data_IF_640372597600
#
_entry.id   IF_640372597600
#
_cell.length_a   1.000
_cell.length_b   1.000
_cell.length_c   1.000
_cell.angle_alpha   90.00
_cell.angle_beta   90.00
_cell.angle_gamma   90.00
#
_symmetry.space_group_name_H-M   'P 1'
#
loop_
_entity.id
_entity.type
_entity.pdbx_description
1 polymer ?
#
# COMPACT_ATOMS: atom_id res chain seq x y z
N UNK A 1 -13.47 14.90 -11.37
CA UNK A 1 -14.17 14.66 -10.43
C UNK A 1 -14.03 14.62 -9.22
N UNK A 2 -14.21 14.92 -8.05
CA UNK A 2 -13.71 14.84 -6.84
C UNK A 2 -13.65 13.40 -6.48
N UNK A 3 -12.47 12.70 -5.35
CA UNK A 3 -12.94 11.86 -5.21
C UNK A 3 -12.11 11.42 -3.40
N UNK A 4 -12.92 11.33 -2.61
CA UNK A 4 -12.76 11.23 -1.24
C UNK A 4 -11.68 9.97 -0.99
N UNK A 5 -10.57 9.48 -1.61
CA UNK A 5 -9.56 8.80 -1.40
C UNK A 5 -8.70 9.12 0.16
N UNK A 6 -9.07 10.47 0.69
CA UNK A 6 -7.46 10.69 1.25
C UNK A 6 -7.47 9.26 2.84
N UNK A 7 -8.52 8.42 2.98
CA UNK A 7 -7.76 7.48 3.68
C UNK A 7 -7.21 6.41 3.06
N UNK A 8 -6.60 6.49 2.02
CA UNK A 8 -5.82 5.60 1.12
C UNK A 8 -4.74 6.13 1.09
N UNK A 9 -4.50 7.22 0.69
CA UNK A 9 -2.95 8.05 0.73
C UNK A 9 -2.68 7.89 2.22
N UNK A 10 -3.59 8.59 3.23
CA UNK A 10 -3.10 8.48 4.56
C UNK A 10 -2.07 7.25 5.14
N UNK A 11 -2.54 6.26 4.85
CA UNK A 11 -2.80 5.18 5.29
C UNK A 11 -1.02 4.43 3.75
N UNK A 12 -1.34 4.41 2.82
CA UNK A 12 -0.09 4.24 2.26
C UNK A 12 1.46 5.58 2.95
N UNK A 13 0.93 6.37 2.59
CA UNK A 13 1.97 7.44 3.10
C UNK A 13 2.64 7.13 4.57
N UNK A 14 1.81 6.31 5.61
CA UNK A 14 1.94 6.09 7.12
C UNK A 14 3.04 5.14 6.86
N UNK A 15 2.47 3.45 5.57
CA UNK A 15 3.55 2.74 5.76
C UNK A 15 4.82 2.86 4.89
N UNK A 16 4.81 4.07 3.97
CA UNK A 16 6.02 4.03 3.09
C UNK A 16 7.08 4.73 4.36
N UNK A 17 6.60 5.94 5.25
CA UNK A 17 7.59 6.59 6.18
C UNK A 17 7.81 5.70 6.88
N UNK A 18 6.62 4.93 7.48
CA UNK A 18 7.35 3.97 8.61
C UNK A 18 8.44 2.70 8.24
N UNK A 19 8.31 2.33 6.76
CA UNK A 19 9.17 1.41 6.35
C UNK A 19 10.28 2.10 6.34
N UNK A 20 10.90 3.71 5.83
CA UNK A 20 11.63 4.30 5.37
C UNK A 20 12.74 4.34 7.06
N UNK A 21 11.64 4.61 7.90
CA UNK A 21 12.35 4.36 9.29
C UNK A 21 13.09 3.83 9.32
N UNK A 22 12.81 2.69 9.41
CA UNK A 22 12.82 1.47 9.67
C UNK A 22 14.06 0.64 8.90
N UNK A 23 14.28 0.43 7.33
CA UNK A 23 14.89 -0.15 6.66
C UNK A 23 16.21 1.09 5.66
N UNK A 24 15.90 2.43 5.80
CA UNK A 24 16.42 3.27 5.36
C UNK A 24 16.12 3.19 3.46
N UNK A 25 15.06 2.72 3.37
CA UNK A 25 14.84 2.25 1.78
C UNK A 25 13.43 2.64 1.52
N UNK A 26 13.35 3.65 0.08
CA UNK A 26 12.09 4.02 0.03
C UNK A 26 11.11 3.16 -0.69
N UNK A 27 10.16 2.79 -0.09
CA UNK A 27 8.80 2.09 -0.64
C UNK A 27 8.00 2.97 -1.08
N UNK A 28 7.58 2.68 -2.43
CA UNK A 28 6.22 3.20 -2.94
C UNK A 28 5.19 1.98 -3.42
N UNK A 29 4.15 2.84 -2.24
CA UNK A 29 2.82 1.53 -2.84
C UNK A 29 2.19 2.48 -3.96
N UNK A 30 0.85 2.01 -4.54
CA UNK A 30 -0.16 2.13 -5.03
C UNK A 30 -1.32 2.56 -4.35
N UNK A 31 -1.90 4.16 -3.90
CA UNK A 31 -2.74 4.07 -3.64
C UNK A 31 -4.06 3.68 -4.19
N UNK A 32 -4.13 3.57 -5.50
CA UNK A 32 -4.98 3.15 -6.60
C UNK A 32 -5.41 2.09 -6.79
N UNK A 33 -4.09 1.29 -6.40
CA UNK A 33 -4.39 -0.42 -5.68
C UNK A 33 -5.18 -0.72 -4.89
N UNK A 34 -4.65 0.21 -3.98
CA UNK A 34 -5.74 0.04 -2.54
C UNK A 34 -7.36 0.61 -2.66
N UNK A 35 -7.36 1.61 -3.33
CA UNK A 35 -8.68 2.25 -3.99
C UNK A 35 -9.49 1.12 -4.37
N UNK A 36 -8.87 0.38 -5.66
CA UNK A 36 -9.56 -0.48 -6.76
C UNK A 36 -9.96 -2.00 -6.27
N UNK A 37 -8.89 -2.22 -4.87
CA UNK A 37 -8.86 -3.97 -4.58
C UNK A 37 -9.29 -3.54 -3.17
N UNK A 38 -9.56 -2.74 -2.75
CA UNK A 38 -10.27 -2.36 -1.25
C UNK A 38 -12.00 -3.09 -1.33
N UNK A 39 -12.13 -4.38 -0.94
CA UNK A 39 -13.65 -4.59 -1.07
C UNK A 39 -14.57 -3.79 0.06
N UNK A 40 -14.19 -3.58 1.25
CA UNK A 40 -14.29 -3.07 2.61
C UNK A 40 -14.85 -1.69 2.51
N UNK A 41 -13.93 -0.85 1.81
CA UNK A 41 -14.30 0.72 2.14
C UNK A 41 -15.06 0.82 -0.05
N UNK A 42 -15.43 2.45 -0.03
CA UNK A 42 -16.34 3.25 -0.81
C UNK A 42 -15.43 3.09 -1.98
N UNK A 43 -14.18 3.17 -1.83
CA UNK A 43 -13.29 3.63 -3.13
C UNK A 43 -13.26 5.40 -3.18
N UNK A 44 -13.88 5.99 -3.50
CA UNK A 44 -13.83 7.21 -3.79
C UNK A 44 -14.82 8.35 -3.16
N UNK A 45 -16.29 7.30 -2.50
CA UNK A 45 -16.83 7.86 -1.49
C UNK A 45 -16.60 7.65 -0.05
N UNK A 46 -15.54 7.60 0.28
CA UNK A 46 -15.04 7.41 1.67
C UNK A 46 -14.49 6.17 1.41
N UNK A 47 -13.98 6.10 3.07
CA UNK A 47 -13.21 4.98 3.50
C UNK A 47 -12.29 4.90 4.95
N UNK A 48 -12.06 3.83 6.02
CA UNK A 48 -11.89 4.34 6.76
C UNK A 48 -10.31 3.49 7.26
N UNK A 49 -9.42 4.54 7.45
CA UNK A 49 -8.29 4.01 7.78
C UNK A 49 -7.46 2.49 8.44
N UNK A 50 -8.42 2.12 9.07
CA UNK A 50 -8.43 0.88 9.97
C UNK A 50 -8.43 0.00 8.92
N UNK A 51 -9.51 -0.17 7.54
CA UNK A 51 -9.63 -1.39 6.90
C UNK A 51 -8.72 -1.32 6.02
N UNK A 52 -8.36 0.25 5.53
CA UNK A 52 -6.76 0.34 4.54
C UNK A 52 -6.03 -0.53 5.12
N UNK A 53 -5.17 -0.22 6.01
CA UNK A 53 -3.83 -1.06 7.36
C UNK A 53 -4.67 -3.18 6.89
N UNK A 54 -5.99 -3.30 6.86
CA UNK A 54 -6.37 -4.33 6.78
C UNK A 54 -5.78 -5.48 5.24
N UNK A 55 -6.60 -4.57 4.51
CA UNK A 55 -6.61 -4.35 2.64
C UNK A 55 -5.30 -4.69 2.17
N UNK A 56 -4.10 -3.78 3.04
CA UNK A 56 -3.09 -3.72 2.34
C UNK A 56 -2.31 -5.21 3.11
N UNK A 57 -2.32 -5.65 4.18
CA UNK A 57 -2.14 -6.71 4.94
C UNK A 57 -2.46 -7.79 4.00
N UNK A 58 -3.66 -7.76 3.23
CA UNK A 58 -4.45 -9.26 2.70
C UNK A 58 -3.70 -9.18 1.04
N UNK A 59 -3.75 -7.70 0.92
CA UNK A 59 -2.81 -7.60 -0.66
C UNK A 59 -1.89 -8.37 -0.61
N UNK A 60 -0.63 -8.28 0.51
CA UNK A 60 0.26 -8.74 0.60
C UNK A 60 0.71 -9.85 0.52
N UNK A 61 -0.12 -10.76 0.72
CA UNK A 61 -0.76 -12.48 1.39
C UNK A 61 -0.60 -12.85 0.05
N UNK A 62 -1.49 -12.52 -0.98
CA UNK A 62 -1.91 -12.81 -2.23
C UNK A 62 -0.99 -12.96 -3.04
N UNK A 63 -0.49 -11.44 -2.92
CA UNK A 63 0.86 -11.03 -4.69
C UNK A 63 2.52 -12.20 -4.03
N UNK A 64 2.08 -13.05 -3.27
CA UNK A 64 3.72 -13.60 -3.12
C UNK A 64 3.26 -14.64 -4.18
N UNK A 65 3.74 -15.30 -5.04
CA UNK A 65 5.22 -16.15 -4.99
C UNK A 65 6.68 -15.25 -5.98
N UNK A 66 7.37 -15.67 -5.64
CA UNK A 66 8.54 -14.95 -5.55
C UNK A 66 9.03 -14.99 -7.41
N UNK A 67 8.89 -13.38 -7.64
CA UNK A 67 9.73 -13.46 -8.90
C UNK A 67 10.11 -11.45 -9.20
N UNK A 68 10.60 -10.66 -8.56
CA UNK A 68 12.05 -10.41 -9.52
C UNK A 68 11.28 -8.58 -10.00
N UNK A 69 11.85 -7.58 -9.15
CA UNK A 69 13.41 -7.20 -10.00
C UNK A 69 14.26 -5.89 -9.02
N UNK A 70 15.49 -6.49 -8.87
CA UNK A 70 16.31 -5.35 -8.57
C UNK A 70 16.32 -3.83 -8.79
N UNK A 71 16.79 -3.06 -7.87
CA UNK A 71 18.45 -2.84 -6.85
C UNK A 71 17.39 -1.62 -5.93
N UNK A 72 17.83 -2.07 -4.99
CA UNK A 72 19.00 -2.54 -3.77
C UNK A 72 18.64 -2.80 -2.38
N UNK A 73 19.14 -4.23 -2.02
CA UNK A 73 19.50 -4.81 -0.60
C UNK A 73 18.76 -4.88 0.15
N UNK A 74 18.21 -6.27 0.49
CA UNK A 74 17.75 -6.75 1.77
C UNK A 74 16.58 -6.02 2.82
N UNK A 75 15.41 -7.26 2.04
CA UNK A 75 14.74 -7.63 3.58
C UNK A 75 13.53 -6.79 3.92
N UNK A 76 12.52 -7.13 3.25
CA UNK A 76 11.16 -7.30 3.80
C UNK A 76 10.00 -6.40 2.88
N UNK A 77 8.91 -6.21 3.23
CA UNK A 77 7.71 -6.53 2.59
C UNK A 77 7.83 -5.45 1.37
N UNK A 78 7.86 -6.01 0.22
CA UNK A 78 7.91 -6.02 -1.34
C UNK A 78 6.73 -5.20 -1.92
N UNK A 79 6.24 -4.08 -1.81
CA UNK A 79 5.15 -3.50 -3.25
C UNK A 79 5.89 -2.13 -3.69
N UNK A 80 5.51 -2.49 -4.72
CA UNK A 80 5.67 -1.27 -5.85
C UNK A 80 5.42 -1.71 -6.91
N UNK A 81 4.20 -0.88 -7.82
CA UNK A 81 3.99 -0.94 -8.93
C UNK A 81 3.10 0.32 -9.40
N UNK A 82 4.07 1.00 -10.06
CA UNK A 82 4.14 1.71 -10.80
C UNK A 82 2.49 2.66 -11.49
#
# INVERSE_FOLDING_TARGET
RQCGCCWAFGVVANIESMWFIKTKQLLELSEQELVDCDTLDLACKGGYPYNAFNSIIKLGKETSPRKEMDRVGEGGLAFAIQ
#
